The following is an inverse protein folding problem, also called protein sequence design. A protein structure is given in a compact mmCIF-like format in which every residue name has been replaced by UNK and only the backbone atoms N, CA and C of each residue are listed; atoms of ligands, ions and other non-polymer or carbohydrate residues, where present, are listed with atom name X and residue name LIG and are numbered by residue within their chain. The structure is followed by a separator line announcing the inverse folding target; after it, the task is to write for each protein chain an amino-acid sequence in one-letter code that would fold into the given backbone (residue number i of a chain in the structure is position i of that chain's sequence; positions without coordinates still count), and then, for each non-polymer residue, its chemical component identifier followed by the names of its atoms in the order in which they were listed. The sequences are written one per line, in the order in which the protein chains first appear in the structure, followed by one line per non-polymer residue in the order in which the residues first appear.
data_IF_281222936657
#
_entry.id   IF_281222936657
#
_cell.length_a   1.000
_cell.length_b   1.000
_cell.length_c   1.000
_cell.angle_alpha   90.00
_cell.angle_beta   90.00
_cell.angle_gamma   90.00
#
_symmetry.space_group_name_H-M   'P 1'
#
loop_
_entity.id
_entity.type
_entity.pdbx_description
1 polymer ?
#
# COMPACT_ATOMS: atom_id res chain seq x y z
N UNK A 1 -8.25 15.76 24.06
CA UNK A 1 -7.17 14.85 22.72
C UNK A 1 -5.92 14.27 23.49
N UNK A 2 -5.76 12.84 23.59
CA UNK A 2 -4.33 12.21 23.64
C UNK A 2 -3.76 12.61 22.73
N UNK A 3 -2.42 13.23 22.85
CA UNK A 3 -1.75 13.93 21.72
C UNK A 3 -1.26 12.49 21.51
N UNK A 4 -0.80 12.51 19.65
CA UNK A 4 -0.54 11.47 19.00
C UNK A 4 1.22 11.85 19.14
N UNK A 5 2.12 11.40 20.51
CA UNK A 5 3.23 11.28 20.21
C UNK A 5 3.78 10.42 19.23
N UNK A 6 4.10 11.00 18.26
CA UNK A 6 5.11 10.60 17.07
C UNK A 6 6.49 10.34 17.27
N UNK A 7 6.51 8.98 17.64
CA UNK A 7 7.98 8.63 18.24
C UNK A 7 8.37 8.70 16.52
N UNK A 8 8.81 9.01 15.87
CA UNK A 8 10.18 9.06 15.07
C UNK A 8 11.08 8.14 14.86
N UNK A 9 10.73 6.97 15.22
CA UNK A 9 11.75 5.88 15.56
C UNK A 9 12.47 5.73 14.20
N UNK A 10 13.74 6.28 14.19
CA UNK A 10 14.73 5.77 12.83
C UNK A 10 15.13 3.84 12.87
N UNK A 11 14.19 3.14 12.13
CA UNK A 11 14.34 2.26 12.35
C UNK A 11 15.21 1.36 11.04
N UNK A 12 16.42 1.08 12.20
CA UNK A 12 17.66 0.64 11.26
C UNK A 12 17.30 -1.38 10.89
N UNK A 13 17.00 -1.48 9.54
CA UNK A 13 16.96 -3.03 9.23
C UNK A 13 18.27 -3.86 10.13
N UNK A 14 17.62 -5.00 10.54
CA UNK A 14 18.93 -5.92 11.60
C UNK A 14 19.28 -6.65 10.06
N UNK A 15 20.78 -7.48 10.56
CA UNK A 15 21.22 -8.60 9.34
C UNK A 15 20.57 -9.42 8.74
N UNK A 16 19.14 -9.91 9.10
CA UNK A 16 18.36 -11.34 8.48
C UNK A 16 17.96 -10.18 7.78
N UNK A 17 16.80 -8.96 7.80
CA UNK A 17 16.24 -8.61 6.98
C UNK A 17 17.18 -7.83 5.78
N UNK A 18 17.96 -7.48 6.26
CA UNK A 18 18.98 -7.04 5.07
C UNK A 18 19.35 -8.41 4.02
N UNK A 19 19.15 -9.59 4.35
CA UNK A 19 19.54 -10.77 3.87
C UNK A 19 18.00 -11.70 3.10
N UNK A 20 16.81 -10.57 3.29
CA UNK A 20 15.71 -11.24 2.78
C UNK A 20 15.51 -11.01 1.21
N UNK A 21 15.36 -11.96 0.47
CA UNK A 21 15.22 -12.11 -1.06
C UNK A 21 13.44 -12.24 -1.44
N UNK A 22 13.41 -11.91 -2.58
CA UNK A 22 11.34 -11.89 -3.02
C UNK A 22 11.62 -13.44 -3.16
N UNK A 23 10.63 -13.82 -2.96
CA UNK A 23 9.97 -15.15 -3.04
C UNK A 23 9.51 -15.78 -4.14
N UNK A 24 10.24 -17.42 -4.41
CA UNK A 24 9.78 -17.94 -6.29
C UNK A 24 8.68 -16.96 -6.12
N UNK A 25 8.55 -17.31 -7.37
CA UNK A 25 7.52 -16.16 -8.42
C UNK A 25 6.96 -14.53 -8.48
N UNK A 26 7.77 -14.11 -7.57
CA UNK A 26 7.51 -12.78 -7.02
C UNK A 26 5.95 -12.59 -6.10
N UNK A 27 5.51 -11.13 -6.61
CA UNK A 27 4.36 -10.88 -6.61
C UNK A 27 3.57 -9.99 -7.93
N UNK A 28 4.28 -9.95 -8.98
CA UNK A 28 3.46 -9.68 -9.90
C UNK A 28 1.93 -10.04 -10.34
N UNK A 29 1.91 -11.55 -9.88
CA UNK A 29 0.41 -12.42 -10.16
C UNK A 29 -0.60 -11.69 -9.06
N UNK A 30 0.12 -11.42 -7.91
CA UNK A 30 -1.06 -10.34 -7.10
C UNK A 30 -1.55 -9.04 -7.46
N UNK A 31 -0.59 -8.52 -8.32
CA UNK A 31 -0.56 -6.80 -8.44
C UNK A 31 -1.37 -6.40 -9.99
N UNK A 32 -2.61 -5.73 -9.93
CA UNK A 32 -3.08 -5.51 -10.41
C UNK A 32 -3.20 -3.53 -10.54
N UNK A 33 -2.62 -3.02 -12.06
CA UNK A 33 -2.32 -1.63 -12.13
C UNK A 33 -3.56 -0.87 -12.83
N UNK A 34 -4.50 -1.54 -13.22
CA UNK A 34 -5.56 -1.20 -13.87
C UNK A 34 -6.39 -1.13 -13.96
N UNK A 35 -7.66 -0.44 -13.90
CA UNK A 35 -9.15 -0.79 -14.15
C UNK A 35 -9.41 -1.01 -14.88
N UNK A 36 -10.47 -2.23 -15.37
CA UNK A 36 -11.32 -2.43 -17.01
C UNK A 36 -12.12 -1.00 -17.20
N UNK A 37 -11.39 -0.63 -18.62
CA UNK A 37 -12.44 0.98 -19.09
C UNK A 37 -11.86 2.11 -18.69
N UNK A 38 -10.86 2.55 -17.38
CA UNK A 38 -10.32 3.00 -16.92
C UNK A 38 -8.43 3.50 -17.49
N UNK A 39 -8.75 4.29 -18.39
CA UNK A 39 -7.21 4.06 -19.00
C UNK A 39 -6.32 5.34 -18.47
N UNK A 40 -6.73 6.31 -18.28
CA UNK A 40 -5.98 7.64 -17.60
C UNK A 40 -7.30 8.71 -16.80
N UNK A 41 -6.68 9.14 -15.92
CA UNK A 41 -6.90 10.14 -14.85
C UNK A 41 -7.58 11.05 -15.65
N UNK A 42 -7.05 11.69 -16.61
CA UNK A 42 -7.52 12.69 -17.74
C UNK A 42 -8.45 12.44 -19.43
N UNK A 43 -8.87 11.37 -18.88
CA UNK A 43 -9.69 10.42 -20.28
C UNK A 43 -11.04 10.43 -19.79
N UNK A 44 -11.83 11.20 -19.50
CA UNK A 44 -13.34 10.34 -19.22
C UNK A 44 -14.06 11.43 -18.67
N UNK A 45 -15.27 12.04 -18.39
CA UNK A 45 -15.95 12.61 -17.05
C UNK A 45 -15.95 11.81 -15.54
N UNK A 46 -14.88 12.23 -15.00
CA UNK A 46 -14.58 11.92 -13.69
C UNK A 46 -15.47 11.18 -12.82
N UNK A 47 -17.35 11.27 -12.93
CA UNK A 47 -18.10 10.49 -12.61
C UNK A 47 -18.70 9.24 -13.11
N UNK A 48 -18.15 9.22 -14.17
CA UNK A 48 -18.25 8.18 -14.86
C UNK A 48 -17.10 7.01 -14.76
N UNK A 49 -15.93 7.84 -14.27
CA UNK A 49 -14.56 7.32 -14.24
C UNK A 49 -14.95 6.34 -12.80
N UNK A 50 -15.67 7.25 -11.89
CA UNK A 50 -15.41 7.02 -10.24
C UNK A 50 -17.10 5.47 -10.44
N UNK A 51 -17.94 5.81 -11.25
CA UNK A 51 -18.78 4.41 -11.37
C UNK A 51 -18.28 3.06 -12.24
N UNK A 52 -17.59 3.28 -12.91
CA UNK A 52 -16.60 2.13 -13.49
C UNK A 52 -16.08 1.76 -11.98
N UNK A 53 -14.99 2.45 -11.67
CA UNK A 53 -13.98 2.10 -10.33
C UNK A 53 -14.97 1.52 -9.26
N UNK A 54 -15.88 1.88 -9.14
CA UNK A 54 -16.76 1.45 -7.74
C UNK A 54 -17.42 0.09 -8.61
N UNK A 55 -18.02 -0.21 -9.60
CA UNK A 55 -18.86 -1.08 -10.64
C UNK A 55 -17.65 -2.55 -10.17
N UNK A 56 -16.33 -1.89 -11.04
CA UNK A 56 -15.19 -3.08 -11.02
C UNK A 56 -15.16 -3.70 -9.35
N UNK A 57 -14.77 -2.66 -8.39
CA UNK A 57 -14.62 -3.25 -7.19
C UNK A 57 -15.74 -3.77 -6.65
N UNK A 58 -16.79 -3.76 -6.81
CA UNK A 58 -18.04 -4.18 -6.56
C UNK A 58 -18.21 -5.51 -6.97
N UNK A 59 -18.28 -5.55 -8.73
CA UNK A 59 -18.39 -7.12 -8.99
C UNK A 59 -17.21 -7.94 -9.01
N UNK A 60 -15.92 -7.47 -8.99
CA UNK A 60 -14.75 -8.27 -8.76
C UNK A 60 -14.39 -8.96 -7.33
N UNK A 61 -14.41 -7.92 -6.24
CA UNK A 61 -14.28 -7.72 -5.20
C UNK A 61 -15.45 -7.91 -3.67
N UNK A 62 -16.33 -8.25 -4.61
CA UNK A 62 -17.45 -7.78 -3.57
C UNK A 62 -17.24 -8.43 -2.37
N UNK A 63 -16.24 -9.37 -2.59
CA UNK A 63 -16.69 -10.36 -1.16
C UNK A 63 -15.48 -10.40 -0.12
N UNK A 64 -14.39 -9.26 -0.84
CA UNK A 64 -12.60 -9.27 -0.15
C UNK A 64 -13.01 -7.86 0.97
N UNK A 65 -12.78 -8.04 2.13
CA UNK A 65 -12.15 -7.08 2.90
C UNK A 65 -11.13 -5.80 1.69
N UNK A 66 -12.42 -4.93 2.42
CA UNK A 66 -11.39 -3.83 1.44
C UNK A 66 -10.63 -2.34 2.00
N UNK A 67 -8.83 -2.28 1.65
CA UNK A 67 -8.80 -1.55 2.21
C UNK A 67 -7.99 -0.44 1.23
N UNK A 68 -8.54 0.97 1.78
CA UNK A 68 -7.75 2.02 0.58
C UNK A 68 -6.69 2.64 1.40
N UNK A 69 -5.34 2.82 0.63
CA UNK A 69 -4.49 3.59 0.59
C UNK A 69 -3.97 5.17 0.80
N UNK A 70 -3.26 5.55 1.07
CA UNK A 70 -3.16 7.49 0.53
C UNK A 70 -1.69 7.72 1.19
N UNK A 71 -0.54 8.05 0.22
CA UNK A 71 -0.11 8.65 0.35
C UNK A 71 0.10 10.14 0.20
N UNK A 72 0.76 10.79 1.22
CA UNK A 72 0.75 12.54 0.93
C UNK A 72 1.91 12.96 1.20
N UNK A 73 2.41 14.41 0.71
CA UNK A 73 3.60 15.17 1.01
C UNK A 73 3.03 16.50 1.11
N UNK A 74 3.31 17.20 1.96
CA UNK A 74 3.47 18.63 2.16
C UNK A 74 4.50 19.29 2.52
N UNK A 75 4.47 20.68 2.66
CA UNK A 75 5.53 21.08 2.78
C UNK A 75 6.20 20.77 4.45
N UNK A 76 5.34 20.46 5.81
CA UNK A 76 5.62 20.06 6.95
C UNK A 76 5.89 18.67 7.25
N UNK A 77 5.85 17.73 5.80
CA UNK A 77 6.15 16.45 6.38
C UNK A 77 5.59 15.64 4.98
N UNK A 78 5.41 14.09 5.31
CA UNK A 78 5.12 12.96 4.73
C UNK A 78 4.40 12.04 5.13
N UNK A 79 3.19 11.24 4.99
CA UNK A 79 2.84 10.88 5.93
C UNK A 79 1.93 9.36 4.96
N UNK A 80 1.61 8.24 5.37
CA UNK A 80 1.23 7.20 4.64
C UNK A 80 -0.09 7.08 5.65
N UNK A 81 -1.04 6.47 4.80
CA UNK A 81 -2.46 6.64 5.90
C UNK A 81 -3.34 4.79 5.11
N UNK A 82 -3.78 4.30 6.06
CA UNK A 82 -4.82 3.25 5.38
C UNK A 82 -6.29 3.61 6.01
N UNK A 83 -7.71 2.92 5.19
CA UNK A 83 -8.85 3.18 6.03
C UNK A 83 -9.16 1.52 5.72
N UNK A 84 -9.93 0.79 6.22
CA UNK A 84 -10.17 -0.43 5.99
C UNK A 84 -11.69 -0.30 6.56
N UNK A 85 -12.77 -0.27 5.11
CA UNK A 85 -14.40 -0.54 5.01
C UNK A 85 -14.80 -1.30 6.26
N UNK A 86 -14.37 -2.31 6.40
CA UNK A 86 -14.84 -3.56 6.97
C UNK A 86 -14.94 -3.13 8.96
N UNK A 87 -13.42 -3.10 9.47
CA UNK A 87 -13.71 -2.48 10.30
C UNK A 87 -14.13 -1.18 10.96
N UNK A 88 -14.11 -0.04 9.85
CA UNK A 88 -14.44 0.79 10.45
C UNK A 88 -13.02 1.70 10.70
N UNK A 89 -11.87 1.05 10.55
CA UNK A 89 -10.24 1.98 11.29
C UNK A 89 -9.82 2.35 10.42
N UNK A 90 -9.29 3.74 10.60
CA UNK A 90 -7.78 4.39 10.24
C UNK A 90 -6.62 4.30 10.92
N UNK A 91 -5.78 4.27 9.93
CA UNK A 91 -4.45 4.63 10.86
C UNK A 91 -3.52 5.24 9.90
N UNK A 92 -2.77 5.96 10.29
CA UNK A 92 -1.56 7.06 10.03
C UNK A 92 -0.81 6.81 10.48
N UNK A 93 1.15 7.30 10.08
CA UNK A 93 1.93 7.60 10.28
C UNK A 93 2.69 8.61 9.57
N UNK A 94 3.15 9.59 10.81
CA UNK A 94 3.91 10.55 9.74
C UNK A 94 5.29 9.77 9.44
N UNK A 95 6.45 10.13 8.27
CA UNK A 95 7.07 10.22 7.87
C UNK A 95 8.06 11.37 8.10
N UNK A 96 9.64 11.72 8.24
CA UNK A 96 10.04 12.60 7.98
C UNK A 96 10.32 13.38 6.71
N UNK A 97 10.47 14.91 7.26
CA UNK A 97 10.36 16.03 6.64
C UNK A 97 10.68 15.83 4.87
N UNK A 98 11.88 14.94 5.27
CA UNK A 98 12.68 14.46 3.43
C UNK A 98 12.03 13.81 3.04
N UNK A 99 11.00 13.02 3.62
CA UNK A 99 10.51 11.44 2.88
C UNK A 99 9.91 12.08 1.26
N UNK A 100 9.84 11.43 0.64
CA UNK A 100 9.17 11.76 -1.03
C UNK A 100 7.65 11.33 -0.92
N UNK A 101 6.71 11.52 -1.78
CA UNK A 101 5.49 10.96 -1.69
C UNK A 101 5.41 9.64 -1.78
N UNK A 102 6.30 9.52 -2.94
CA UNK A 102 6.85 7.48 -3.03
C UNK A 102 6.84 6.95 -1.86
N UNK A 103 7.35 7.40 -0.83
CA UNK A 103 7.39 7.00 0.29
C UNK A 103 6.47 7.33 1.42
N UNK A 104 5.60 8.04 1.47
CA UNK A 104 4.34 8.29 1.91
C UNK A 104 3.56 7.07 1.34
N UNK A 105 3.69 6.82 -0.09
CA UNK A 105 2.18 5.79 -0.94
C UNK A 105 3.32 4.55 -0.38
N UNK A 106 4.16 4.16 -0.25
CA UNK A 106 4.62 2.88 0.72
C UNK A 106 4.29 2.81 1.75
N UNK A 107 4.73 3.96 2.63
CA UNK A 107 3.89 3.36 4.15
C UNK A 107 2.76 3.28 4.02
N UNK A 108 1.51 4.24 3.79
CA UNK A 108 0.33 3.20 3.34
C UNK A 108 -0.25 1.94 2.84
N UNK A 109 0.68 1.73 2.44
CA UNK A 109 0.61 0.18 1.69
C UNK A 109 1.33 -0.97 3.05
N UNK A 110 2.17 -0.12 3.40
CA UNK A 110 2.30 -0.92 4.69
C UNK A 110 1.79 -0.92 5.86
N UNK A 111 0.97 0.24 6.24
CA UNK A 111 0.20 0.09 7.27
C UNK A 111 -1.21 -0.72 6.68
N UNK A 112 -1.24 -0.80 5.75
CA UNK A 112 -2.31 -2.15 5.40
C UNK A 112 -1.98 -3.31 5.19
N UNK A 113 -1.03 -3.75 5.34
CA UNK A 113 -0.48 -5.07 5.17
C UNK A 113 -0.39 -5.71 7.02
N UNK A 114 0.09 -4.36 7.30
CA UNK A 114 -0.20 -4.18 9.87
C UNK A 114 -1.46 -4.60 9.42
N UNK A 115 -2.32 -3.89 9.19
CA UNK A 115 -3.46 -4.42 9.85
C UNK A 115 -4.17 -5.34 8.91
N UNK A 116 -4.26 -6.03 7.88
CA UNK A 116 -4.58 -7.22 7.76
C UNK A 116 -3.94 -8.47 8.59
N UNK A 117 -2.34 -8.11 9.21
CA UNK A 117 -1.89 -9.20 10.00
C UNK A 117 -2.61 -9.42 11.80
N UNK A 118 -2.65 -8.06 11.58
CA UNK A 118 -3.66 -7.95 12.90
C UNK A 118 -5.24 -8.17 13.12
N UNK A 119 -6.05 -8.25 11.99
CA UNK A 119 -7.35 -8.42 11.87
C UNK A 119 -8.05 -8.91 11.11
N UNK A 120 -7.42 -10.00 9.70
CA UNK A 120 -7.80 -10.27 8.84
C UNK A 120 -7.31 -11.19 8.15
N UNK A 121 -6.11 -12.18 8.88
CA UNK A 121 -5.38 -13.19 9.05
C UNK A 121 -6.19 -14.58 7.80
N UNK A 122 -7.41 -14.59 8.29
CA UNK A 122 -7.92 -15.84 7.53
C UNK A 122 -9.21 -15.12 6.07
N UNK A 123 -8.64 -13.81 5.73
CA UNK A 123 -10.57 -13.12 4.66
C UNK A 123 -9.59 -13.35 3.67
N UNK A 124 -10.69 -12.97 1.94
CA UNK A 124 -10.10 -12.66 1.18
C UNK A 124 -9.75 -10.94 1.46
N UNK A 125 -8.90 -10.32 0.71
CA UNK A 125 -8.04 -8.67 0.71
C UNK A 125 -7.95 -8.61 -0.35
N UNK A 126 -8.29 -7.01 -0.53
CA UNK A 126 -7.70 -6.71 -1.95
C UNK A 126 -7.74 -5.06 -0.79
N UNK A 127 -6.44 -4.40 -1.36
CA UNK A 127 -6.10 -3.04 -0.93
C UNK A 127 -5.46 -2.69 -2.29
N UNK A 128 -6.44 -1.05 -2.08
CA UNK A 128 -6.42 -0.14 -3.09
C UNK A 128 -5.58 0.92 -3.25
N UNK A 129 -4.97 0.91 -3.95
CA UNK A 129 -4.19 2.39 -4.04
C UNK A 129 -3.89 3.22 -5.22
N UNK A 130 -4.08 4.54 -5.35
CA UNK A 130 -3.65 5.41 -6.25
C UNK A 130 -2.58 4.92 -7.21
N UNK A 131 -0.95 5.16 -6.39
CA UNK A 131 -0.14 5.04 -6.26
C UNK A 131 0.12 4.15 -7.51
N UNK A 132 0.26 4.31 -8.92
CA UNK A 132 0.83 2.95 -9.80
C UNK A 132 2.32 3.06 -9.71
N UNK A 133 3.37 3.82 -9.36
CA UNK A 133 4.45 3.76 -9.00
C UNK A 133 4.88 2.86 -7.70
N UNK A 134 3.99 2.98 -6.92
CA UNK A 134 4.02 2.00 -5.77
C UNK A 134 3.96 0.43 -6.14
N UNK A 135 2.44 0.41 -6.90
CA UNK A 135 2.42 -0.84 -7.46
C UNK A 135 3.78 -1.85 -8.15
N UNK A 136 3.67 -0.46 -9.55
CA UNK A 136 5.03 -0.78 -10.10
C UNK A 136 6.18 -1.48 -9.71
N UNK A 137 6.43 -0.62 -8.58
CA UNK A 137 7.60 -1.41 -8.02
C UNK A 137 7.40 -2.73 -7.44
N UNK A 138 6.53 -2.97 -6.94
CA UNK A 138 6.19 -4.09 -6.01
C UNK A 138 6.08 -5.67 -7.36
N UNK A 139 5.45 -5.10 -8.43
CA UNK A 139 5.24 -6.01 -9.53
C UNK A 139 6.43 -6.51 -10.20
N UNK A 140 7.33 -5.46 -10.27
CA UNK A 140 9.13 -5.14 -11.18
C UNK A 140 9.91 -6.06 -10.43
N UNK A 141 9.81 -6.30 -8.99
CA UNK A 141 10.98 -6.75 -7.79
C UNK A 141 10.62 -8.21 -8.10
N UNK A 142 11.85 -8.53 -9.38
CA UNK A 142 12.58 -10.30 -9.14
C UNK A 142 12.56 -11.00 -8.09
N UNK A 143 12.37 -12.55 -8.42
CA UNK A 143 12.77 -13.61 -7.96
C UNK A 143 14.33 -13.42 -7.20
N UNK A 144 14.25 -13.62 -6.17
CA UNK A 144 15.46 -14.01 -5.70
C UNK A 144 17.10 -12.32 -5.36
N UNK A 145 15.62 -11.27 -5.56
CA UNK A 145 16.25 -10.15 -5.69
C UNK A 145 16.33 -9.51 -4.72
N UNK A 146 17.00 -8.61 -4.05
CA UNK A 146 17.29 -8.24 -2.60
C UNK A 146 16.32 -6.52 -2.85
N UNK A 147 14.96 -6.84 -2.01
CA UNK A 147 14.30 -5.27 -2.50
C UNK A 147 15.04 -3.75 -1.64
N UNK A 148 14.92 -3.14 -2.32
CA UNK A 148 15.55 -1.67 -1.89
C UNK A 148 14.97 -1.46 -0.67
N UNK A 149 15.97 -0.85 -0.11
CA UNK A 149 15.68 -0.06 1.60
C UNK A 149 14.29 0.22 1.79
N UNK A 150 13.72 1.29 0.83
CA UNK A 150 12.68 1.84 1.00
C UNK A 150 11.57 0.72 0.87
N UNK A 151 11.52 -0.21 0.49
CA UNK A 151 10.55 -1.23 0.37
C UNK A 151 10.66 -2.41 1.22
N UNK A 152 11.61 -2.62 1.81
CA UNK A 152 11.99 -3.84 2.65
C UNK A 152 10.88 -4.20 3.88
N UNK A 153 10.33 -3.18 4.34
CA UNK A 153 9.54 -3.49 5.74
C UNK A 153 7.88 -4.20 4.56
N UNK A 154 7.86 -3.86 3.89
CA UNK A 154 6.93 -3.51 2.89
C UNK A 154 6.62 -4.90 2.62
N UNK A 155 7.91 -5.40 1.59
CA UNK A 155 8.35 -6.85 1.43
C UNK A 155 8.38 -8.00 2.88
N UNK A 156 8.80 -7.66 3.81
CA UNK A 156 8.85 -8.55 4.90
C UNK A 156 7.53 -8.91 5.42
N UNK A 157 6.31 -7.99 5.09
CA UNK A 157 4.90 -8.34 5.92
C UNK A 157 4.15 -8.94 4.48
N UNK A 158 4.80 -8.69 3.14
CA UNK A 158 3.83 -9.39 1.97
C UNK A 158 4.12 -11.25 2.33
N UNK A 159 5.46 -11.89 2.75
CA UNK A 159 5.82 -13.01 3.27
C UNK A 159 4.73 -13.71 3.79
N UNK A 160 3.92 -13.03 4.53
CA UNK A 160 3.13 -13.82 5.93
C UNK A 160 1.67 -13.81 5.25
#
# INVERSE_FOLDING_TARGET
MKGFVVEMKMRTPNEEQLKFLVPKGGWRGMISTNIPGVNKKNEGIPSELLQKTMLHLHTKYSDNTKLCTYGTKSAEGAAGAVWCEEHRLTSGAGLHALSSSYQAEVEGLTLALKHVSAHDTNKQIVIITDSKAALDALANLGQDELPPLNLLRLTELLRN
#
